data_IF_784779689448
#
_entry.id   IF_784779689448
#
_cell.length_a   1.000
_cell.length_b   1.000
_cell.length_c   1.000
_cell.angle_alpha   90.00
_cell.angle_beta   90.00
_cell.angle_gamma   90.00
#
_symmetry.space_group_name_H-M   'P 1'
#
loop_
_entity.id
_entity.type
_entity.pdbx_description
1 polymer ?
#
# COMPACT_ATOMS: atom_id res chain seq x y z
N UNK A 1 30.65 15.42 -23.19
CA UNK A 1 29.04 15.33 -23.45
C UNK A 1 29.32 14.23 -23.58
N UNK A 2 28.77 13.32 -22.67
CA UNK A 2 28.49 11.74 -23.53
C UNK A 2 26.60 11.93 -22.54
N UNK A 3 25.62 11.98 -23.24
CA UNK A 3 24.45 11.93 -23.19
C UNK A 3 24.07 10.56 -23.12
N UNK A 4 24.35 10.07 -21.78
CA UNK A 4 24.18 8.58 -21.15
C UNK A 4 22.49 8.22 -21.71
N UNK A 5 22.37 7.61 -22.76
CA UNK A 5 21.21 6.71 -23.48
C UNK A 5 20.25 6.92 -22.34
N UNK A 6 19.10 7.90 -21.85
CA UNK A 6 17.57 7.67 -21.18
C UNK A 6 17.05 5.97 -21.33
N UNK A 7 17.52 5.34 -21.55
CA UNK A 7 16.63 3.87 -21.20
C UNK A 7 15.58 4.39 -20.29
N UNK A 8 14.46 4.39 -21.10
CA UNK A 8 13.40 4.74 -20.24
C UNK A 8 12.85 3.49 -19.25
N UNK A 9 12.06 3.89 -18.04
CA UNK A 9 11.55 3.14 -17.36
C UNK A 9 10.66 1.83 -18.32
N UNK A 10 11.36 0.52 -18.15
CA UNK A 10 10.19 -0.50 -18.78
C UNK A 10 8.66 -0.38 -17.85
N UNK A 11 7.94 -1.12 -18.49
CA UNK A 11 6.54 -0.88 -18.06
C UNK A 11 6.59 -1.66 -16.56
N UNK A 12 5.68 -0.96 -15.67
CA UNK A 12 5.75 -0.84 -14.06
C UNK A 12 4.21 0.13 -14.03
N UNK A 13 3.47 -0.73 -12.89
CA UNK A 13 2.71 0.36 -12.06
C UNK A 13 2.89 -0.07 -10.78
N UNK A 14 2.12 1.19 -10.19
CA UNK A 14 1.94 1.06 -8.63
C UNK A 14 1.36 -0.30 -8.39
N UNK A 15 1.95 -1.13 -7.38
CA UNK A 15 1.61 -2.35 -6.71
C UNK A 15 2.20 -3.61 -7.97
N UNK A 16 2.81 -3.27 -8.55
CA UNK A 16 3.82 -4.21 -9.07
C UNK A 16 4.84 -4.25 -7.92
N UNK A 17 6.10 -5.42 -7.95
CA UNK A 17 7.06 -5.75 -7.54
C UNK A 17 8.08 -5.37 -8.03
N UNK A 18 9.34 -5.18 -7.38
CA UNK A 18 10.59 -4.87 -7.55
C UNK A 18 11.72 -5.86 -6.71
N UNK A 19 12.15 -6.58 -7.51
CA UNK A 19 13.37 -7.11 -6.62
C UNK A 19 14.69 -6.83 -6.73
N UNK A 20 15.27 -6.63 -5.45
CA UNK A 20 16.59 -6.21 -5.62
C UNK A 20 17.46 -7.04 -5.14
N UNK A 21 18.92 -7.10 -5.62
CA UNK A 21 19.55 -8.15 -4.99
C UNK A 21 20.31 -7.20 -4.38
N UNK A 22 21.03 -7.48 -2.80
CA UNK A 22 21.98 -6.75 -2.22
C UNK A 22 23.24 -7.70 -2.67
N UNK A 23 24.09 -6.91 -2.50
CA UNK A 23 25.09 -7.17 -2.61
C UNK A 23 25.72 -8.87 -1.27
N UNK A 24 26.49 -9.32 -1.95
CA UNK A 24 27.19 -10.17 -1.32
C UNK A 24 25.86 -11.44 -1.12
N UNK A 25 24.51 -11.62 -1.72
CA UNK A 25 23.31 -12.00 -1.87
C UNK A 25 23.25 -12.30 -3.21
N UNK A 26 22.82 -13.40 -4.06
CA UNK A 26 22.00 -13.77 -5.44
C UNK A 26 20.87 -13.79 -5.18
N UNK A 27 19.84 -13.53 -3.66
CA UNK A 27 18.42 -14.01 -3.44
C UNK A 27 18.45 -12.64 -3.55
N UNK A 28 17.01 -12.33 -4.16
CA UNK A 28 16.70 -10.62 -4.15
C UNK A 28 15.62 -10.87 -2.90
N UNK A 29 15.22 -9.51 -2.63
CA UNK A 29 14.18 -8.76 -1.96
C UNK A 29 13.26 -8.35 -2.84
N UNK A 30 12.12 -8.21 -2.21
CA UNK A 30 11.05 -7.72 -3.50
C UNK A 30 10.10 -6.71 -2.40
N UNK A 31 10.00 -5.45 -2.81
CA UNK A 31 9.26 -4.39 -2.09
C UNK A 31 8.09 -3.92 -3.26
N UNK A 32 7.25 -3.99 -2.92
CA UNK A 32 5.62 -3.04 -3.63
C UNK A 32 6.29 -1.86 -4.18
N UNK A 33 5.92 -1.11 -5.20
CA UNK A 33 6.38 -0.45 -5.95
C UNK A 33 5.17 0.80 -5.44
N UNK A 34 5.84 1.70 -4.80
CA UNK A 34 4.33 3.11 -4.48
C UNK A 34 4.48 4.12 -5.96
N UNK A 35 4.99 3.90 -7.12
CA UNK A 35 5.05 4.43 -8.47
C UNK A 35 4.75 3.86 -9.65
N UNK A 36 4.30 4.80 -10.60
CA UNK A 36 3.98 3.61 -11.90
C UNK A 36 4.81 4.22 -13.23
N UNK A 37 5.41 3.89 -13.84
CA UNK A 37 6.20 4.31 -15.20
C UNK A 37 6.04 5.55 -15.77
N UNK A 38 4.99 6.03 -15.50
CA UNK A 38 4.27 7.46 -16.22
C UNK A 38 4.77 8.66 -14.90
N UNK A 39 4.90 8.21 -13.91
CA UNK A 39 5.67 9.29 -12.66
C UNK A 39 6.92 9.60 -13.01
N UNK A 40 7.36 8.90 -14.01
CA UNK A 40 9.08 9.06 -14.27
C UNK A 40 10.12 8.48 -13.03
N UNK A 41 9.65 7.81 -12.09
CA UNK A 41 10.64 7.35 -11.25
C UNK A 41 10.09 5.90 -11.00
N UNK A 42 10.79 5.32 -10.04
CA UNK A 42 10.65 4.20 -9.19
C UNK A 42 10.83 4.95 -7.70
N UNK A 43 9.85 4.01 -7.18
CA UNK A 43 9.99 4.80 -5.92
C UNK A 43 9.27 3.18 -4.83
N UNK A 44 9.71 3.06 -3.51
CA UNK A 44 9.52 2.17 -2.46
C UNK A 44 9.58 2.84 -1.18
N UNK A 45 9.13 1.94 -0.47
CA UNK A 45 8.87 1.98 0.83
C UNK A 45 9.90 1.27 1.83
N UNK A 46 11.08 1.38 2.00
CA UNK A 46 11.91 0.58 3.09
C UNK A 46 12.23 0.59 4.24
N UNK A 47 11.61 -0.27 5.54
CA UNK A 47 12.21 -0.46 6.70
C UNK A 47 13.24 -0.79 6.87
N UNK A 48 14.24 -0.67 7.77
CA UNK A 48 15.20 -1.05 8.14
C UNK A 48 14.92 -2.29 9.14
N UNK A 49 15.22 -3.61 8.53
CA UNK A 49 15.41 -4.72 9.50
C UNK A 49 16.70 -4.76 10.14
N UNK A 50 17.05 -4.71 11.69
CA UNK A 50 18.16 -5.37 12.29
C UNK A 50 18.76 -6.52 11.38
N UNK A 51 19.85 -6.21 11.34
CA UNK A 51 20.55 -7.61 10.56
C UNK A 51 20.45 -7.99 9.02
N UNK A 52 18.83 -7.42 8.54
CA UNK A 52 18.59 -7.30 7.61
C UNK A 52 19.43 -6.70 6.37
N UNK A 53 20.45 -7.68 5.42
CA UNK A 53 20.90 -7.14 4.29
C UNK A 53 20.34 -6.16 3.54
N UNK A 54 19.80 -6.63 2.60
CA UNK A 54 18.98 -5.57 1.67
C UNK A 54 18.52 -4.14 2.30
N UNK A 55 17.67 -4.44 3.68
CA UNK A 55 17.30 -3.58 3.99
C UNK A 55 18.60 -2.47 4.41
N UNK A 56 19.59 -2.86 5.02
CA UNK A 56 20.61 -1.94 5.10
C UNK A 56 21.63 -1.87 4.49
N UNK A 57 21.72 -2.22 3.29
CA UNK A 57 22.39 -1.09 2.28
C UNK A 57 21.23 -0.38 1.89
N UNK A 58 19.89 -0.58 1.47
CA UNK A 58 19.06 0.18 0.91
C UNK A 58 19.22 1.32 1.82
N UNK A 59 18.72 1.49 3.05
CA UNK A 59 18.64 2.70 4.01
C UNK A 59 20.47 3.19 4.74
N UNK A 60 21.37 2.88 4.11
CA UNK A 60 22.32 3.40 3.51
C UNK A 60 22.83 3.96 2.36
N UNK A 61 21.66 3.94 1.14
CA UNK A 61 22.66 3.79 -0.23
C UNK A 61 22.76 5.81 -0.12
N UNK A 62 23.47 6.13 -0.37
CA UNK A 62 23.73 7.58 -0.72
C UNK A 62 22.80 8.17 -2.35
N UNK A 63 22.44 9.54 -2.17
CA UNK A 63 22.69 9.69 -3.58
C UNK A 63 23.35 9.25 -4.83
N UNK A 64 23.22 9.13 -5.68
CA UNK A 64 23.37 8.69 -7.28
C UNK A 64 24.15 7.41 -6.84
N UNK A 65 23.92 6.84 -5.87
CA UNK A 65 24.25 5.31 -5.68
C UNK A 65 23.19 4.56 -6.62
N UNK A 66 23.54 3.42 -6.69
CA UNK A 66 22.82 2.27 -7.70
C UNK A 66 22.59 1.12 -7.20
N UNK A 67 21.70 -0.02 -7.31
CA UNK A 67 21.81 -0.91 -7.22
C UNK A 67 21.08 -1.96 -8.25
N UNK A 68 21.49 -3.30 -8.10
CA UNK A 68 20.91 -4.23 -9.25
C UNK A 68 19.41 -4.67 -8.95
N UNK A 69 18.82 -4.49 -9.63
CA UNK A 69 16.94 -4.90 -9.54
C UNK A 69 16.45 -5.49 -11.18
N UNK A 70 15.32 -6.12 -10.55
CA UNK A 70 14.66 -6.38 -11.46
C UNK A 70 12.69 -6.54 -11.37
N UNK A 71 12.07 -6.10 -12.55
CA UNK A 71 10.70 -5.79 -12.12
C UNK A 71 10.11 -7.11 -12.57
N UNK A 72 9.21 -7.25 -11.64
CA UNK A 72 8.10 -8.03 -11.62
C UNK A 72 6.55 -7.65 -11.32
N UNK A 73 5.51 -8.01 -12.07
CA UNK A 73 4.64 -8.18 -12.18
C UNK A 73 3.41 -8.57 -11.17
N UNK A 74 2.51 -7.51 -10.21
CA UNK A 74 1.90 -8.37 -9.30
C UNK A 74 0.22 -8.29 -10.03
N UNK A 75 -0.45 -9.18 -10.74
CA UNK A 75 -1.66 -8.88 -11.58
C UNK A 75 -2.64 -8.97 -10.16
N UNK A 76 -2.30 -9.65 -9.07
CA UNK A 76 -3.23 -9.76 -7.86
C UNK A 76 -3.93 -8.72 -6.98
N UNK A 77 -2.48 -8.21 -7.13
CA UNK A 77 -2.40 -6.85 -6.19
C UNK A 77 -2.88 -5.50 -6.87
N UNK A 78 -3.67 -5.17 -7.92
CA UNK A 78 -4.04 -3.99 -8.74
C UNK A 78 -5.59 -3.70 -8.55
N UNK A 79 -5.66 -2.29 -8.36
CA UNK A 79 -7.34 -1.80 -8.26
C UNK A 79 -7.95 -2.08 -9.23
N UNK A 80 -7.60 -2.81 -10.76
CA UNK A 80 -8.93 -3.02 -11.76
C UNK A 80 -9.61 -1.97 -12.07
N UNK A 81 -9.86 -1.94 -13.29
CA UNK A 81 -10.15 -0.96 -14.66
C UNK A 81 -11.86 -0.09 -14.45
N UNK A 82 -12.47 -0.76 -12.87
CA UNK A 82 -14.13 -0.03 -12.58
C UNK A 82 -13.81 0.82 -11.90
N UNK A 83 -15.06 1.26 -11.15
CA UNK A 83 -15.36 2.67 -10.51
C UNK A 83 -15.83 2.45 -9.61
N UNK A 84 -16.40 1.05 -8.69
CA UNK A 84 -16.66 0.92 -7.71
C UNK A 84 -16.01 1.25 -7.04
N UNK A 85 -16.01 1.50 -5.12
CA UNK A 85 -14.84 2.16 -4.28
C UNK A 85 -13.74 1.34 -4.31
N UNK A 86 -12.96 2.01 -3.74
CA UNK A 86 -11.81 1.25 -3.17
C UNK A 86 -11.63 1.58 -2.15
N UNK A 87 -11.22 0.49 -1.12
CA UNK A 87 -11.09 0.52 0.83
C UNK A 87 -9.34 -0.04 0.66
N UNK A 88 -8.58 0.58 0.64
CA UNK A 88 -7.37 0.77 0.60
C UNK A 88 -6.98 0.74 2.49
N UNK A 89 -6.27 -0.69 2.91
CA UNK A 89 -5.94 -0.90 4.49
C UNK A 89 -4.15 -1.20 4.32
N UNK A 90 -3.21 -0.44 5.15
CA UNK A 90 -2.23 -0.52 4.97
C UNK A 90 -1.50 -0.40 6.43
N UNK A 91 -0.19 -0.67 6.92
CA UNK A 91 0.37 -0.37 8.09
C UNK A 91 2.00 -0.33 7.84
N UNK A 92 2.92 0.77 8.19
CA UNK A 92 3.96 0.81 7.93
C UNK A 92 4.50 0.77 6.50
N UNK A 93 5.06 0.25 5.80
CA UNK A 93 5.94 -0.36 4.79
C UNK A 93 4.78 -0.11 3.59
N UNK A 94 3.49 -0.87 4.18
CA UNK A 94 2.19 -1.74 3.54
C UNK A 94 1.43 -0.26 2.94
N UNK A 95 1.72 1.13 2.95
CA UNK A 95 1.53 2.43 2.77
C UNK A 95 1.76 2.57 0.97
N UNK A 96 3.17 1.98 0.59
CA UNK A 96 3.71 2.00 -0.62
C UNK A 96 2.80 2.01 -1.63
N UNK A 97 2.75 1.17 -2.64
CA UNK A 97 1.23 0.73 -3.24
C UNK A 97 0.24 1.37 -3.06
N UNK A 98 -0.22 1.51 -1.77
CA UNK A 98 -1.78 2.41 -2.06
C UNK A 98 -1.13 3.83 -2.13
N UNK A 99 -0.02 4.04 -1.78
CA UNK A 99 -0.03 5.68 -1.91
C UNK A 99 0.02 6.00 -3.54
N UNK A 100 0.89 4.67 -4.24
CA UNK A 100 1.22 4.81 -5.53
C UNK A 100 -0.21 4.90 -6.26
N UNK A 101 -1.71 3.82 -5.44
CA UNK A 101 -2.68 3.94 -6.20
C UNK A 101 -3.67 5.25 -6.36
N UNK A 102 -3.59 5.76 -5.23
CA UNK A 102 -4.12 7.51 -5.00
C UNK A 102 -3.46 8.62 -5.90
N UNK A 103 -1.92 8.26 -5.64
CA UNK A 103 -1.06 9.10 -6.92
C UNK A 103 -1.75 9.23 -8.05
N UNK A 104 -2.02 7.81 -8.56
CA UNK A 104 -2.55 7.19 -9.85
C UNK A 104 -3.93 7.20 -10.41
N UNK A 105 -4.91 8.04 -9.20
CA UNK A 105 -6.20 7.95 -9.25
C UNK A 105 -6.72 9.14 -9.92
N UNK A 106 -6.03 9.53 -11.16
CA UNK A 106 -6.34 10.38 -12.13
C UNK A 106 -7.71 10.50 -12.90
N UNK A 107 -8.78 9.59 -12.57
CA UNK A 107 -10.16 9.44 -12.41
C UNK A 107 -10.97 9.68 -10.96
N UNK A 108 -10.84 10.14 -9.98
CA UNK A 108 -11.07 10.17 -8.90
C UNK A 108 -12.42 9.33 -8.98
N UNK A 109 -12.02 8.13 -8.70
CA UNK A 109 -12.57 7.10 -8.09
C UNK A 109 -12.66 6.65 -6.71
N UNK A 110 -14.00 6.53 -5.92
CA UNK A 110 -14.00 6.93 -4.32
C UNK A 110 -12.30 6.02 -4.16
N UNK A 111 -11.97 6.62 -3.07
CA UNK A 111 -10.70 5.92 -2.50
C UNK A 111 -10.72 5.99 -0.88
N UNK A 112 -11.11 5.15 0.17
CA UNK A 112 -10.75 5.12 1.57
C UNK A 112 -9.43 4.85 1.71
N UNK A 113 -8.96 5.16 2.65
CA UNK A 113 -7.59 5.26 2.72
C UNK A 113 -7.14 4.61 4.62
N UNK A 114 -7.36 3.08 5.18
CA UNK A 114 -7.18 3.05 6.86
C UNK A 114 -5.38 2.74 6.57
N UNK A 115 -5.08 3.85 7.33
CA UNK A 115 -3.26 3.66 7.69
C UNK A 115 -2.68 3.96 9.02
N UNK A 116 -2.03 2.37 9.33
CA UNK A 116 -1.52 2.13 10.37
C UNK A 116 0.02 2.31 10.56
N UNK A 117 0.25 3.47 11.66
CA UNK A 117 1.58 4.15 11.70
C UNK A 117 2.07 4.06 13.81
N UNK A 118 3.08 4.24 13.52
CA UNK A 118 3.82 3.76 15.53
C UNK A 118 3.69 5.26 15.60
N UNK A 119 4.51 6.50 14.98
CA UNK A 119 4.28 7.93 15.42
C UNK A 119 3.95 8.78 14.21
N UNK A 120 3.29 10.00 14.71
CA UNK A 120 2.69 10.72 13.57
C UNK A 120 3.98 11.28 12.73
N UNK A 121 4.55 11.92 14.20
CA UNK A 121 5.76 12.88 13.61
C UNK A 121 7.35 12.20 12.63
N UNK A 122 7.16 11.01 12.53
CA UNK A 122 7.97 9.68 12.06
C UNK A 122 7.40 9.34 10.99
N UNK A 123 6.78 8.66 11.13
CA UNK A 123 5.96 7.36 10.73
C UNK A 123 4.77 7.96 9.34
N UNK A 124 4.23 9.02 9.52
CA UNK A 124 2.88 9.44 8.50
C UNK A 124 4.01 9.62 7.07
N UNK A 125 4.56 8.71 6.42
CA UNK A 125 5.03 8.84 5.29
C UNK A 125 3.89 9.19 4.43
N UNK A 126 3.95 9.88 3.21
CA UNK A 126 3.34 10.74 2.65
C UNK A 126 2.71 11.61 2.77
N UNK A 127 2.39 11.88 4.10
CA UNK A 127 1.49 13.05 5.08
C UNK A 127 1.28 14.74 4.04
N UNK A 128 2.12 14.82 3.31
CA UNK A 128 2.07 16.10 2.71
C UNK A 128 1.37 15.76 1.64
N UNK A 129 1.58 14.90 0.72
CA UNK A 129 1.20 13.98 -0.47
C UNK A 129 -0.21 13.84 -0.55
N UNK A 130 -0.71 12.88 0.72
CA UNK A 130 -2.20 12.92 1.15
C UNK A 130 -2.94 13.84 1.46
N UNK A 131 -2.87 15.17 2.05
CA UNK A 131 -3.11 16.07 2.06
C UNK A 131 -3.52 16.63 0.85
N UNK A 132 -2.22 16.91 -0.29
CA UNK A 132 -2.87 17.20 -1.65
C UNK A 132 -3.66 16.12 -2.40
N UNK A 133 -3.76 14.89 -1.86
CA UNK A 133 -4.87 14.19 -2.82
C UNK A 133 -5.86 14.09 -2.59
N UNK A 134 -6.53 14.51 -1.17
CA UNK A 134 -7.57 14.93 -0.55
C UNK A 134 -8.12 16.13 -0.90
N UNK A 135 -7.45 17.43 -1.38
CA UNK A 135 -7.59 18.34 -1.80
C UNK A 135 -8.14 18.04 -3.61
N UNK A 136 -7.52 17.73 -4.20
CA UNK A 136 -7.42 17.49 -5.50
C UNK A 136 -8.54 16.02 -5.31
N UNK A 137 -9.48 15.77 -4.50
CA UNK A 137 -10.66 14.45 -4.85
C UNK A 137 -9.84 13.25 -4.74
N UNK A 138 -8.61 13.04 -5.25
CA UNK A 138 -8.07 11.72 -5.58
C UNK A 138 -7.80 11.20 -4.49
N UNK A 139 -8.39 11.54 -2.82
CA UNK A 139 -8.55 10.40 -1.97
C UNK A 139 -9.61 11.22 -1.25
N UNK A 140 -10.55 10.34 -1.01
CA UNK A 140 -11.87 11.02 -0.36
C UNK A 140 -12.03 10.72 1.11
N UNK A 141 -11.00 9.49 2.00
CA UNK A 141 -11.22 9.60 3.75
C UNK A 141 -9.55 9.23 3.57
N UNK A 142 -9.19 9.71 4.69
CA UNK A 142 -8.22 9.39 5.43
C UNK A 142 -8.80 8.67 6.98
N UNK A 143 -8.34 7.82 7.18
CA UNK A 143 -8.02 7.58 8.81
C UNK A 143 -7.18 7.18 8.51
N UNK A 144 -6.51 7.37 10.29
CA UNK A 144 -5.56 6.83 10.79
C UNK A 144 -5.75 5.94 11.77
N UNK A 145 -4.60 4.88 12.37
CA UNK A 145 -4.68 4.49 13.46
C UNK A 145 -2.66 4.31 13.71
N UNK A 146 -2.80 5.34 15.02
CA UNK A 146 -1.76 5.05 15.76
C UNK A 146 -1.48 4.51 17.01
N UNK A 147 -0.22 3.43 17.10
CA UNK A 147 0.37 2.42 17.78
C UNK A 147 0.94 2.87 19.09
N UNK A 148 1.67 3.81 19.06
CA UNK A 148 2.63 3.93 19.91
C UNK A 148 2.24 5.63 20.54
N UNK A 149 0.75 5.70 20.78
CA UNK A 149 0.29 7.25 21.69
C UNK A 149 -0.63 6.54 22.92
N UNK A 150 -1.33 7.63 23.45
CA UNK A 150 -1.41 7.41 24.88
C UNK A 150 -2.92 6.04 25.02
N UNK A 151 -3.49 6.42 24.19
CA UNK A 151 -4.41 5.22 23.61
C UNK A 151 -4.04 4.47 22.44
N UNK A 152 -3.22 3.45 22.67
CA UNK A 152 -2.87 2.80 21.04
C UNK A 152 -4.04 2.15 20.47
N UNK A 153 -3.72 2.39 18.94
CA UNK A 153 -5.19 2.29 17.51
C UNK A 153 -4.29 0.78 16.85
N UNK A 154 -4.64 -0.20 16.32
CA UNK A 154 -4.28 -0.51 15.41
C UNK A 154 -5.16 -0.31 13.67
N UNK A 155 -5.36 -0.51 12.44
CA UNK A 155 -6.22 -0.32 11.72
C UNK A 155 -7.48 -1.53 11.95
N UNK A 156 -6.97 -2.44 12.28
CA UNK A 156 -8.48 -3.11 12.76
C UNK A 156 -9.75 -2.88 13.76
N UNK A 157 -8.93 -1.97 14.71
CA UNK A 157 -9.25 -0.82 15.88
C UNK A 157 -10.66 0.31 14.95
N UNK A 158 -9.98 0.85 13.80
CA UNK A 158 -10.14 2.03 12.89
C UNK A 158 -11.14 0.91 11.80
N UNK A 159 -10.97 0.06 11.92
CA UNK A 159 -12.29 -0.73 10.88
C UNK A 159 -13.66 -0.77 11.46
N UNK A 160 -13.06 -1.07 12.91
CA UNK A 160 -14.54 -1.34 13.78
C UNK A 160 -15.10 0.27 14.13
N UNK A 161 -14.52 1.20 14.52
CA UNK A 161 -14.99 2.07 14.61
C UNK A 161 -15.92 2.82 13.16
N UNK A 162 -15.43 2.51 12.13
CA UNK A 162 -15.98 3.04 10.57
C UNK A 162 -16.75 1.86 10.22
N UNK A 163 -17.27 1.00 11.05
CA UNK A 163 -17.83 -0.06 10.36
C UNK A 163 -19.38 0.17 9.52
N UNK A 164 -19.86 1.00 9.92
CA UNK A 164 -21.30 1.76 8.91
C UNK A 164 -20.73 1.67 7.70
N UNK A 165 -19.76 2.63 7.18
CA UNK A 165 -19.15 3.42 6.44
C UNK A 165 -18.25 2.09 5.71
N UNK A 166 -17.56 1.49 6.18
CA UNK A 166 -17.13 0.42 5.61
C UNK A 166 -17.87 -0.55 4.98
N UNK A 167 -19.20 -1.14 5.75
CA UNK A 167 -20.07 -1.99 5.02
C UNK A 167 -21.01 -1.45 4.25
N UNK A 168 -21.17 0.04 3.84
CA UNK A 168 -21.81 0.64 3.06
C UNK A 168 -20.77 0.43 1.96
N UNK A 169 -19.88 1.03 1.74
CA UNK A 169 -18.90 1.13 0.75
C UNK A 169 -18.86 -0.61 0.05
N UNK A 170 -18.67 -1.81 0.90
CA UNK A 170 -18.59 -2.98 0.18
C UNK A 170 -20.17 -3.33 -0.60
N UNK A 171 -20.98 -3.13 -0.12
CA UNK A 171 -22.31 -3.16 -0.42
C UNK A 171 -22.49 -2.32 -1.92
N UNK A 172 -21.98 -1.03 -1.82
CA UNK A 172 -21.60 -0.35 -2.97
C UNK A 172 -20.47 -1.02 -4.11
N UNK A 173 -19.93 -2.14 -3.57
CA UNK A 173 -19.09 -3.21 -4.44
C UNK A 173 -17.51 -3.12 -4.58
N UNK A 174 -17.37 -2.43 -3.16
CA UNK A 174 -15.89 -2.11 -3.03
C UNK A 174 -15.13 -3.34 -3.23
N UNK A 175 -14.05 -2.65 -3.68
CA UNK A 175 -12.55 -3.76 -3.68
C UNK A 175 -11.80 -3.01 -2.49
N UNK A 176 -11.79 -4.26 -1.50
CA UNK A 176 -10.97 -4.16 -0.41
C UNK A 176 -9.11 -4.42 -0.94
N UNK A 177 -8.22 -3.47 -0.46
CA UNK A 177 -7.09 -3.68 -0.70
C UNK A 177 -6.08 -4.16 0.74
N UNK A 178 -5.76 -4.76 0.88
CA UNK A 178 -4.44 -5.24 2.34
C UNK A 178 -3.03 -5.29 2.10
N UNK A 179 -2.22 -4.16 2.30
CA UNK A 179 -0.86 -4.48 2.13
C UNK A 179 -0.01 -4.05 3.71
N UNK A 180 0.92 -5.03 4.14
CA UNK A 180 1.80 -5.21 4.66
C UNK A 180 2.22 -6.11 6.12
N UNK A 181 2.35 -6.27 7.03
CA UNK A 181 2.86 -7.29 7.50
C UNK A 181 1.54 -8.54 7.96
N UNK A 182 1.77 -9.36 8.00
CA UNK A 182 0.87 -10.97 8.03
C UNK A 182 0.25 -10.75 9.43
N UNK A 183 0.60 -10.35 10.63
CA UNK A 183 -0.04 -9.75 12.17
C UNK A 183 -1.33 -8.90 11.66
N UNK A 184 -1.08 -8.17 10.99
CA UNK A 184 -1.66 -6.58 11.00
C UNK A 184 -3.14 -7.50 9.78
N UNK A 185 -2.74 -7.75 8.48
CA UNK A 185 -3.85 -8.71 7.76
C UNK A 185 -4.77 -9.75 8.74
N UNK A 186 -4.55 -10.64 9.38
CA UNK A 186 -5.06 -11.36 9.91
C UNK A 186 -6.08 -10.27 10.80
N UNK A 187 -5.79 -9.55 11.40
CA UNK A 187 -6.36 -8.63 12.24
C UNK A 187 -7.48 -7.63 11.71
N UNK A 188 -7.49 -7.59 10.21
CA UNK A 188 -7.95 -6.77 9.24
C UNK A 188 -9.22 -7.82 9.08
N UNK A 189 -8.69 -9.26 8.27
CA UNK A 189 -9.71 -9.97 8.62
C UNK A 189 -10.45 -9.95 8.75
N UNK A 190 -10.65 -10.28 10.55
CA UNK A 190 -10.99 -10.30 12.21
C UNK A 190 -11.95 -9.29 11.93
N UNK A 191 -11.67 -8.02 11.98
CA UNK A 191 -12.43 -6.78 12.02
C UNK A 191 -13.11 -6.88 10.64
N UNK A 192 -13.13 -7.27 9.55
CA UNK A 192 -13.96 -7.54 8.10
C UNK A 192 -14.72 -8.78 8.63
N UNK A 193 -14.89 -9.85 9.16
CA UNK A 193 -15.47 -10.61 9.30
C UNK A 193 -16.72 -10.22 10.21
N UNK A 194 -16.53 -9.52 11.16
CA UNK A 194 -17.28 -9.09 12.07
C UNK A 194 -18.36 -7.62 11.73
N UNK A 195 -17.56 -6.83 10.55
CA UNK A 195 -18.42 -5.88 9.74
C UNK A 195 -19.00 -6.47 8.55
N UNK A 196 -19.18 -8.25 8.03
CA UNK A 196 -19.88 -8.38 7.12
C UNK A 196 -20.81 -8.97 7.36
N UNK A 197 -20.52 -9.99 8.58
CA UNK A 197 -21.49 -10.68 8.94
C UNK A 197 -22.88 -10.27 9.16
N UNK A 198 -23.34 -9.25 9.96
CA UNK A 198 -24.69 -8.38 9.40
C UNK A 198 -25.48 -8.66 8.15
N UNK A 199 -24.64 -8.31 7.39
CA UNK A 199 -24.81 -8.07 5.65
C UNK A 199 -24.97 -9.61 5.24
N UNK A 200 -24.54 -10.59 5.80
CA UNK A 200 -25.01 -12.15 5.32
C UNK A 200 -23.41 -12.24 4.60
N UNK A 201 -22.64 -11.39 4.27
CA UNK A 201 -21.20 -11.32 4.01
C UNK A 201 -19.68 -12.35 4.92
N UNK A 202 -18.93 -12.46 3.87
CA UNK A 202 -17.72 -12.91 4.31
C UNK A 202 -16.16 -12.80 3.78
N UNK A 203 -14.89 -12.23 4.26
CA UNK A 203 -14.16 -11.97 3.65
C UNK A 203 -13.65 -13.29 2.57
N UNK A 204 -13.50 -14.31 2.36
CA UNK A 204 -13.61 -15.40 2.07
C UNK A 204 -14.76 -15.11 0.50
N UNK A 205 -15.74 -14.56 0.60
CA UNK A 205 -16.46 -14.73 -0.45
C UNK A 205 -16.22 -13.56 -1.20
N UNK A 206 -15.43 -12.11 -0.77
CA UNK A 206 -15.18 -11.12 -1.18
C UNK A 206 -13.87 -11.45 -1.91
N UNK A 207 -12.96 -12.44 -1.22
CA UNK A 207 -11.79 -13.35 -2.32
C UNK A 207 -12.20 -14.01 -3.24
N UNK A 208 -13.00 -14.64 -3.13
CA UNK A 208 -13.65 -15.69 -4.26
C UNK A 208 -14.35 -14.91 -5.42
N UNK A 209 -15.03 -13.83 -5.10
CA UNK A 209 -15.25 -12.34 -6.15
C UNK A 209 -14.24 -11.58 -6.80
N UNK A 210 -13.02 -11.39 -6.17
CA UNK A 210 -11.58 -10.55 -6.47
C UNK A 210 -12.11 -9.13 -5.89
N UNK A 211 -12.79 -9.49 -5.01
CA UNK A 211 -13.21 -8.05 -4.30
C UNK A 211 -12.52 -7.77 -3.09
N UNK A 212 -11.35 -8.40 -2.53
CA UNK A 212 -10.66 -8.93 -1.81
C UNK A 212 -9.55 -8.97 -2.08
N UNK A 213 -8.57 -8.51 -1.94
CA UNK A 213 -7.07 -8.76 -2.75
C UNK A 213 -5.98 -8.36 -1.58
N UNK A 214 -4.85 -9.10 -0.98
CA UNK A 214 -3.74 -8.83 -0.15
C UNK A 214 -2.50 -9.24 -0.99
N UNK A 215 -1.32 -7.86 -0.54
CA UNK A 215 0.12 -7.94 -0.77
C UNK A 215 0.87 -8.22 0.92
N UNK A 216 0.74 -9.28 1.00
CA UNK A 216 1.11 -9.08 2.26
C UNK A 216 2.38 -10.16 2.61
N UNK A 217 3.20 -10.19 3.67
CA UNK A 217 4.47 -10.41 3.97
C UNK A 217 5.39 -10.76 6.15
#
# INVERSE_FOLDING_TARGET
MAAADRAGFARFNAGDLIGILPEGSPVPRLYSLASARRDGFVEIVVKRQPGGLCSTQLTALEPHGTVTAFLRRNPGFQPGKGRAPLILIGAGTGIGPLAGFVRGNARHRPIHLVFGMRHPDSDFLYGEEIAGWQRDGRLIRLVTAVSRGKRPLYVQDALRAEATEVAGLIRDGARVMVCGGRGMASGVAEALAEILAPLGLTPAALKAEGRYVEDVY
#
